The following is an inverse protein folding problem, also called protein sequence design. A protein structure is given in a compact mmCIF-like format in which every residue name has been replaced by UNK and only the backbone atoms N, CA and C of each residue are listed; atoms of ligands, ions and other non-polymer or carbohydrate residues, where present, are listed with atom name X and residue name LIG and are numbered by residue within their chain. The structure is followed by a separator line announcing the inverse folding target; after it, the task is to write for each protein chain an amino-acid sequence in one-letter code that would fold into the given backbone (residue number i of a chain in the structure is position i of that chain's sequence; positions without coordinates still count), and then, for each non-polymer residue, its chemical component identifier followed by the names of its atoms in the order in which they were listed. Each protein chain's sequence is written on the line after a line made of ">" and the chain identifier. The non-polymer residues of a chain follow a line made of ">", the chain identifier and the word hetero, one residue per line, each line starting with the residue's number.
data_IF_274876165242
#
_entry.id   IF_274876165242
#
_cell.length_a   1.000
_cell.length_b   1.000
_cell.length_c   1.000
_cell.angle_alpha   90.00
_cell.angle_beta   90.00
_cell.angle_gamma   90.00
#
_symmetry.space_group_name_H-M   'P 1'
#
loop_
_entity.id
_entity.type
_entity.pdbx_description
1 polymer ?
#
# COMPACT_ATOMS: atom_id res chain seq x y z
N UNK A 1 -17.95 -34.97 -3.03
CA UNK A 1 -18.23 -33.41 -2.52
C UNK A 1 -18.11 -33.70 -0.93
N UNK A 2 -17.14 -33.91 -0.62
CA UNK A 2 -17.09 -34.49 0.83
C UNK A 2 -16.95 -32.93 1.70
N UNK A 3 -18.81 -32.92 2.43
CA UNK A 3 -18.76 -31.89 3.42
C UNK A 3 -18.04 -32.18 4.67
N UNK A 4 -16.74 -31.36 5.28
CA UNK A 4 -16.10 -31.75 6.50
C UNK A 4 -16.60 -30.69 6.96
N UNK A 5 -17.77 -31.07 7.92
CA UNK A 5 -18.49 -30.07 8.97
C UNK A 5 -17.07 -29.82 9.82
N UNK A 6 -16.25 -28.65 9.50
CA UNK A 6 -15.61 -27.90 10.34
C UNK A 6 -16.10 -27.49 11.29
N UNK A 7 -16.21 -28.16 12.53
CA UNK A 7 -17.15 -27.00 13.87
C UNK A 7 -16.01 -26.46 14.55
N UNK A 8 -16.04 -24.94 13.76
CA UNK A 8 -15.19 -24.03 14.73
C UNK A 8 -16.28 -24.30 16.42
N UNK A 9 -14.45 -24.06 17.11
CA UNK A 9 -15.13 -23.69 18.64
C UNK A 9 -16.27 -22.84 18.62
N UNK A 10 -17.34 -23.12 19.95
CA UNK A 10 -18.29 -22.25 20.16
C UNK A 10 -18.21 -20.99 20.71
N UNK A 11 -16.79 -20.79 20.87
CA UNK A 11 -16.37 -19.19 21.21
C UNK A 11 -15.34 -18.39 20.74
N UNK A 12 -15.63 -19.07 19.48
CA UNK A 12 -14.36 -18.30 18.40
C UNK A 12 -14.61 -16.92 18.31
N UNK A 13 -16.32 -16.48 18.14
CA UNK A 13 -16.02 -15.11 17.72
C UNK A 13 -16.74 -14.33 18.65
N UNK A 14 -16.61 -14.80 19.93
CA UNK A 14 -16.35 -13.72 21.63
C UNK A 14 -14.70 -13.72 21.71
N UNK A 15 -14.03 -14.39 21.01
CA UNK A 15 -12.61 -14.36 21.69
C UNK A 15 -12.19 -13.44 20.62
N UNK A 16 -12.65 -13.59 19.16
CA UNK A 16 -12.11 -12.56 18.19
C UNK A 16 -12.49 -11.21 18.51
N UNK A 17 -13.25 -11.22 18.85
CA UNK A 17 -14.05 -9.49 19.40
C UNK A 17 -13.72 -9.13 20.36
N UNK A 18 -13.48 -9.86 21.67
CA UNK A 18 -12.48 -9.04 22.61
C UNK A 18 -10.85 -9.11 21.74
N UNK A 19 -10.41 -10.00 21.30
CA UNK A 19 -9.05 -9.67 20.80
C UNK A 19 -9.00 -7.75 20.31
N UNK A 20 -9.56 -8.17 19.12
CA UNK A 20 -10.03 -6.89 18.40
C UNK A 20 -10.01 -5.58 18.88
N UNK A 21 -11.13 -5.59 20.07
CA UNK A 21 -11.28 -4.65 21.25
C UNK A 21 -10.37 -4.18 21.88
N UNK A 22 -9.81 -5.48 22.14
CA UNK A 22 -8.35 -5.26 23.46
C UNK A 22 -6.90 -4.80 21.97
N UNK A 23 -6.57 -4.66 20.75
CA UNK A 23 -5.63 -4.37 20.07
C UNK A 23 -5.14 -3.04 20.20
N UNK A 24 -5.96 -2.15 20.14
CA UNK A 24 -5.56 -0.38 20.15
C UNK A 24 -4.88 -0.25 21.57
N UNK A 25 -5.11 -0.75 22.62
CA UNK A 25 -4.87 -0.63 24.04
C UNK A 25 -3.24 -1.53 24.03
N UNK A 26 -3.52 -2.44 23.30
CA UNK A 26 -2.00 -3.58 23.18
C UNK A 26 -1.02 -2.78 22.21
N UNK A 27 -1.01 -2.53 21.18
CA UNK A 27 -0.26 -1.43 20.02
C UNK A 27 0.34 -0.41 20.97
N UNK A 28 -0.78 0.63 21.72
CA UNK A 28 -0.35 1.71 22.69
C UNK A 28 0.53 1.42 23.29
N UNK A 29 0.75 0.32 24.30
CA UNK A 29 1.19 -0.67 25.51
C UNK A 29 2.60 -1.01 25.15
N UNK A 30 2.81 -1.69 23.70
CA UNK A 30 3.56 -2.23 22.92
C UNK A 30 4.79 -1.26 22.35
N UNK A 31 4.26 -0.18 21.88
CA UNK A 31 4.68 1.04 21.76
C UNK A 31 5.54 1.75 22.50
N UNK A 32 4.95 1.52 24.26
CA UNK A 32 5.49 2.32 24.56
C UNK A 32 6.58 1.62 25.52
N UNK A 33 6.71 0.15 26.08
CA UNK A 33 7.30 -0.63 26.44
C UNK A 33 8.66 -1.63 25.47
N UNK A 34 8.37 -1.52 23.70
CA UNK A 34 9.45 -1.95 23.40
C UNK A 34 10.78 -1.24 23.44
N UNK A 35 11.57 -1.81 23.35
CA UNK A 35 13.24 -1.42 23.19
C UNK A 35 13.86 -1.56 22.58
N UNK A 36 14.48 -1.02 21.99
CA UNK A 36 15.43 -1.51 21.09
C UNK A 36 15.35 -1.78 19.95
N UNK A 37 15.57 -2.79 18.96
CA UNK A 37 15.95 -2.87 17.52
C UNK A 37 14.47 -3.39 17.58
N UNK A 38 13.33 -3.75 18.07
CA UNK A 38 11.88 -4.24 18.20
C UNK A 38 11.48 -2.94 18.11
N UNK A 39 11.77 -2.07 18.65
CA UNK A 39 10.93 -0.71 18.43
C UNK A 39 11.07 -0.16 17.30
N UNK A 40 12.39 -0.40 16.83
CA UNK A 40 12.47 0.23 15.82
C UNK A 40 11.68 -0.25 14.10
N UNK A 41 11.73 -1.41 14.56
CA UNK A 41 10.89 -2.75 13.47
C UNK A 41 9.44 -2.15 13.20
N UNK A 42 8.93 -1.80 14.94
CA UNK A 42 7.12 -1.63 14.81
C UNK A 42 6.79 -0.28 14.16
N UNK A 43 8.09 0.75 14.81
CA UNK A 43 7.66 1.75 14.14
C UNK A 43 7.94 2.03 12.62
N UNK A 44 8.47 1.40 12.15
CA UNK A 44 8.76 0.93 10.16
C UNK A 44 7.54 0.54 9.93
N UNK A 45 7.02 -0.70 10.18
CA UNK A 45 5.67 -1.14 10.14
C UNK A 45 4.70 -0.63 10.27
N UNK A 46 4.47 0.52 11.33
CA UNK A 46 3.72 1.46 11.67
C UNK A 46 3.42 2.82 10.69
N UNK A 47 4.65 2.75 10.07
CA UNK A 47 4.67 4.10 9.30
C UNK A 47 4.28 3.38 7.73
N UNK A 48 4.80 2.38 7.44
CA UNK A 48 4.90 1.82 5.86
C UNK A 48 3.03 1.33 6.14
N UNK A 49 2.20 0.66 7.38
CA UNK A 49 0.42 0.86 7.19
C UNK A 49 0.21 1.93 6.95
N UNK A 50 0.64 2.84 7.76
CA UNK A 50 -0.13 3.84 7.67
C UNK A 50 0.05 4.86 6.19
N UNK A 51 1.45 4.72 5.45
CA UNK A 51 1.31 5.51 3.71
C UNK A 51 0.66 4.80 3.05
N UNK A 52 0.53 3.03 3.35
CA UNK A 52 -0.70 2.09 2.52
C UNK A 52 -1.50 2.91 2.67
N UNK A 53 -2.49 3.09 3.92
CA UNK A 53 -3.44 3.49 4.35
C UNK A 53 -3.94 4.59 3.77
N UNK A 54 -2.52 5.71 3.87
CA UNK A 54 -3.20 7.19 3.07
C UNK A 54 -3.09 7.15 2.02
N UNK A 55 -2.50 6.17 0.80
CA UNK A 55 -2.73 6.35 -0.61
C UNK A 55 -3.88 6.32 -1.13
N UNK A 56 -4.80 5.10 -0.39
CA UNK A 56 -6.76 4.74 -1.17
C UNK A 56 -7.38 5.66 -0.37
N UNK A 57 -6.68 6.48 1.01
CA UNK A 57 -8.06 7.83 1.15
C UNK A 57 -7.43 8.94 -0.09
N UNK A 58 -6.35 8.93 -0.06
CA UNK A 58 -6.25 10.15 -1.00
C UNK A 58 -6.45 10.14 -2.58
N UNK A 59 -6.58 9.10 -2.65
CA UNK A 59 -7.38 8.83 -4.09
C UNK A 59 -8.41 8.48 -4.65
N UNK A 60 -9.42 8.19 -3.31
CA UNK A 60 -10.69 8.44 -3.02
C UNK A 60 -11.46 9.71 -3.09
N UNK A 61 -10.36 10.70 -1.97
CA UNK A 61 -10.57 12.08 -1.91
C UNK A 61 -10.43 12.87 -3.69
N UNK A 62 -9.84 12.64 -4.37
CA UNK A 62 -9.94 13.18 -5.89
C UNK A 62 -9.91 12.98 -5.90
N UNK A 63 -11.13 11.62 -6.33
CA UNK A 63 -12.24 10.98 -7.48
C UNK A 63 -13.13 11.76 -6.79
N UNK A 64 -13.44 11.75 -5.75
CA UNK A 64 -14.63 12.60 -5.48
C UNK A 64 -14.77 14.12 -5.85
N UNK A 65 -13.05 14.63 -6.21
CA UNK A 65 -13.13 15.95 -6.78
C UNK A 65 -13.27 15.97 -7.62
N UNK A 66 -14.11 16.55 -9.00
CA UNK A 66 -14.43 16.59 -9.61
C UNK A 66 -13.91 17.84 -10.71
N UNK A 67 -12.78 17.99 -10.46
CA UNK A 67 -11.78 18.97 -11.08
C UNK A 67 -11.95 18.53 -12.59
N UNK A 68 -12.36 20.25 -13.07
CA UNK A 68 -12.39 20.17 -14.85
C UNK A 68 -10.78 20.58 -15.16
N UNK A 69 -10.16 19.22 -15.32
CA UNK A 69 -8.75 19.88 -15.58
C UNK A 69 -8.48 19.19 -17.23
N UNK A 70 -9.03 20.22 -17.64
CA UNK A 70 -8.65 20.09 -19.53
C UNK A 70 -7.46 21.48 -19.23
N UNK A 71 -6.53 21.60 -18.58
CA UNK A 71 -5.11 22.29 -18.81
C UNK A 71 -4.49 20.99 -19.86
N UNK A 72 -4.05 21.31 -20.68
CA UNK A 72 -3.17 20.65 -22.18
C UNK A 72 -1.67 21.02 -21.47
N UNK A 73 -0.76 20.20 -21.43
CA UNK A 73 0.45 20.21 -20.60
C UNK A 73 1.37 21.05 -21.84
N UNK A 74 2.20 21.54 -21.19
CA UNK A 74 2.58 23.18 -21.25
C UNK A 74 4.02 23.05 -22.40
N UNK A 75 3.87 21.50 -22.66
CA UNK A 75 4.69 20.81 -23.90
C UNK A 75 4.07 19.53 -24.35
N UNK A 76 2.82 20.12 -25.86
CA UNK A 76 2.08 18.82 -26.44
C UNK A 76 2.90 17.70 -26.90
N UNK A 77 3.72 17.23 -26.42
CA UNK A 77 4.17 15.94 -27.44
C UNK A 77 3.37 15.01 -27.81
N UNK A 78 3.51 14.88 -29.33
CA UNK A 78 2.40 13.68 -30.03
C UNK A 78 2.33 12.58 -29.78
N UNK A 79 1.33 11.68 -29.18
CA UNK A 79 0.47 10.80 -28.43
C UNK A 79 1.81 9.68 -28.60
N UNK A 80 2.69 9.44 -29.81
CA UNK A 80 3.86 8.28 -30.31
C UNK A 80 4.45 8.43 -29.81
N UNK A 81 5.24 9.75 -29.09
CA UNK A 81 6.32 10.18 -28.08
C UNK A 81 6.63 10.45 -26.68
N UNK A 82 5.14 9.96 -26.22
CA UNK A 82 4.93 10.60 -24.46
C UNK A 82 5.61 8.88 -24.14
N UNK A 83 5.21 8.03 -24.09
CA UNK A 83 5.50 6.76 -23.33
C UNK A 83 7.26 6.62 -23.67
N UNK A 84 8.18 6.86 -24.77
CA UNK A 84 8.90 6.31 -25.38
C UNK A 84 10.66 6.31 -24.56
N UNK A 85 10.50 7.48 -23.61
CA UNK A 85 11.57 7.96 -23.12
C UNK A 85 11.84 6.92 -21.33
N UNK A 86 10.88 6.18 -20.87
CA UNK A 86 10.41 5.70 -19.99
C UNK A 86 11.07 4.22 -20.42
N UNK A 87 12.08 3.41 -19.57
CA UNK A 87 12.59 2.09 -20.05
C UNK A 87 11.59 1.14 -19.50
N UNK A 88 10.98 1.68 -18.28
CA UNK A 88 9.64 0.38 -18.07
C UNK A 88 8.40 0.07 -18.77
N UNK A 89 7.98 1.36 -19.82
CA UNK A 89 7.15 1.68 -20.97
C UNK A 89 7.29 0.56 -21.69
N UNK A 90 8.84 0.71 -22.27
CA UNK A 90 9.03 -0.29 -23.44
C UNK A 90 8.36 -1.67 -23.67
N UNK A 91 7.96 -1.92 -24.95
CA UNK A 91 7.20 -3.44 -25.07
C UNK A 91 8.65 -3.96 -25.50
N UNK A 92 8.99 -4.07 -25.88
CA UNK A 92 10.92 -4.13 -25.91
C UNK A 92 11.91 -3.78 -24.98
N UNK A 93 12.38 -3.88 -23.83
CA UNK A 93 13.78 -3.85 -23.44
C UNK A 93 14.73 -3.90 -24.52
N UNK A 94 15.49 -3.16 -25.66
CA UNK A 94 16.33 -3.38 -25.86
C UNK A 94 17.66 -3.06 -24.50
N UNK A 95 18.05 -3.80 -24.39
CA UNK A 95 19.50 -4.09 -23.26
C UNK A 95 20.59 -3.16 -23.69
N UNK A 96 20.58 -2.03 -23.12
CA UNK A 96 21.62 -0.74 -23.51
C UNK A 96 22.58 -1.49 -23.09
N UNK A 97 23.50 -2.20 -23.94
CA UNK A 97 25.01 -2.86 -23.25
C UNK A 97 25.88 -1.39 -23.74
N UNK A 98 26.19 -1.04 -22.14
CA UNK A 98 27.19 0.09 -21.93
C UNK A 98 28.46 -0.17 -22.54
N UNK A 99 29.03 0.71 -23.55
CA UNK A 99 29.79 1.17 -24.80
C UNK A 99 29.46 2.14 -25.14
N UNK A 100 30.31 3.34 -24.51
CA UNK A 100 31.08 3.86 -24.57
C UNK A 100 32.01 5.12 -23.83
N UNK A 101 33.19 4.56 -22.32
CA UNK A 101 34.52 5.60 -23.29
C UNK A 101 34.18 7.19 -22.72
#
# INVERSE_FOLDING_TARGET
>A
MLNVHLHHRLDIEERERKRLARTGHKQSYDAQELRGIRAKMMQENSRHEKIQMRKPFKGLEEQNIKTADDSLPPDPVPHYLLDQDDPKCRKNPVIINQAEA
#
